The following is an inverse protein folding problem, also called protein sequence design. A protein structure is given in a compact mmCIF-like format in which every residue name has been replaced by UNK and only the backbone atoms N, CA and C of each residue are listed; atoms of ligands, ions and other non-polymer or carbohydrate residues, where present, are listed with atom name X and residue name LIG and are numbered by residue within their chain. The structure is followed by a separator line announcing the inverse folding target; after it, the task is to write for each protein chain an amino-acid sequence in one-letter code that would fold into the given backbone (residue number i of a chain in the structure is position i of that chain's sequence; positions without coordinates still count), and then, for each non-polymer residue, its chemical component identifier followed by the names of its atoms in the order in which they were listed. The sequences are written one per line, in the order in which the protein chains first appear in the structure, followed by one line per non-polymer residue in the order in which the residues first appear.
data_IF_259703169820
#
_entry.id   IF_259703169820
#
_cell.length_a   1.000
_cell.length_b   1.000
_cell.length_c   1.000
_cell.angle_alpha   90.00
_cell.angle_beta   90.00
_cell.angle_gamma   90.00
#
_symmetry.space_group_name_H-M   'P 1'
#
loop_
_entity.id
_entity.type
_entity.pdbx_description
1 polymer ?
#
# COMPACT_ATOMS: atom_id res chain seq x y z
N UNK A 1 -11.33 12.69 12.12
CA UNK A 1 -10.13 12.13 11.91
C UNK A 1 -9.49 13.00 10.16
N UNK A 2 -8.06 13.18 10.85
CA UNK A 2 -7.54 14.24 9.64
C UNK A 2 -7.43 13.70 8.30
N UNK A 3 -7.39 14.31 7.25
CA UNK A 3 -7.04 14.19 5.63
C UNK A 3 -5.85 13.08 5.89
N UNK A 4 -4.99 13.36 6.73
CA UNK A 4 -3.84 13.01 6.47
C UNK A 4 -3.73 11.58 7.49
N UNK A 5 -4.48 11.29 8.26
CA UNK A 5 -5.04 10.23 8.82
C UNK A 5 -5.45 9.24 7.87
N UNK A 6 -6.60 9.63 7.18
CA UNK A 6 -7.11 8.77 5.80
C UNK A 6 -5.96 8.05 4.87
N UNK A 7 -4.87 8.88 4.62
CA UNK A 7 -4.03 8.28 3.26
C UNK A 7 -3.64 7.30 4.23
N UNK A 8 -2.93 7.58 5.33
CA UNK A 8 -2.34 6.49 6.09
C UNK A 8 -3.25 5.17 6.34
N UNK A 9 -4.11 5.50 6.77
CA UNK A 9 -5.24 4.39 6.82
C UNK A 9 -5.02 3.53 5.74
N UNK A 10 -5.88 4.03 4.34
CA UNK A 10 -5.89 3.41 3.15
C UNK A 10 -4.36 2.83 2.69
N UNK A 11 -3.62 3.67 2.74
CA UNK A 11 -2.30 2.84 2.30
C UNK A 11 -1.80 1.72 3.41
N UNK A 12 -2.23 1.62 4.82
CA UNK A 12 -2.07 0.70 5.60
C UNK A 12 -2.74 -0.61 5.11
N UNK A 13 -4.22 -0.18 4.49
CA UNK A 13 -5.08 -1.54 4.58
C UNK A 13 -4.62 -2.24 2.99
N UNK A 14 -4.05 -1.15 1.79
CA UNK A 14 -3.67 -1.45 0.72
C UNK A 14 -1.96 -2.19 0.55
N UNK A 15 -1.46 -2.28 1.90
CA UNK A 15 -0.67 -2.77 2.12
C UNK A 15 -0.68 -4.55 2.56
N UNK A 16 -1.68 -4.21 3.59
CA UNK A 16 -2.08 -5.77 3.84
C UNK A 16 -2.73 -6.39 2.77
N UNK A 17 -3.38 -6.31 2.11
CA UNK A 17 -3.94 -6.85 1.02
C UNK A 17 -2.78 -7.13 -0.29
N UNK A 18 -1.96 -5.71 -0.31
CA UNK A 18 -0.87 -6.29 -1.47
C UNK A 18 0.17 -7.92 -0.18
N UNK A 19 0.54 -7.65 0.94
CA UNK A 19 1.22 -8.45 1.47
C UNK A 19 0.46 -10.28 1.57
N UNK A 20 -0.59 -9.83 1.58
CA UNK A 20 -1.67 -11.37 1.14
C UNK A 20 -1.46 -11.52 0.24
N UNK A 21 -0.99 -10.98 -1.37
CA UNK A 21 -1.60 -10.96 -2.84
C UNK A 21 0.06 -11.57 -2.66
N UNK A 22 1.24 -10.88 -2.31
CA UNK A 22 2.12 -11.12 -2.65
C UNK A 22 2.83 -12.71 -1.89
N UNK A 23 2.14 -12.95 -0.86
CA UNK A 23 2.23 -14.28 -0.57
C UNK A 23 1.37 -15.49 -1.45
N UNK A 24 0.34 -15.05 -1.86
CA UNK A 24 -0.15 -16.15 -2.61
C UNK A 24 0.54 -16.26 -4.24
N UNK A 25 1.06 -15.57 -4.66
CA UNK A 25 2.43 -15.46 -5.78
C UNK A 25 3.58 -15.19 -5.50
N UNK A 26 3.89 -16.82 -4.17
CA UNK A 26 5.29 -16.65 -3.55
C UNK A 26 5.93 -17.61 -4.41
N UNK A 27 5.34 -18.27 -5.37
CA UNK A 27 5.82 -19.30 -6.33
C UNK A 27 6.70 -18.20 -7.82
N UNK A 28 6.66 -17.40 -7.52
CA UNK A 28 7.06 -16.37 -8.16
C UNK A 28 7.52 -15.05 -7.62
N UNK A 29 8.81 -15.08 -7.30
CA UNK A 29 9.51 -14.41 -6.40
C UNK A 29 9.26 -13.06 -7.29
N UNK A 30 9.56 -12.40 -8.54
CA UNK A 30 9.10 -11.22 -8.66
C UNK A 30 8.18 -10.84 -8.93
N UNK A 31 6.99 -11.75 -9.18
CA UNK A 31 5.83 -11.22 -9.11
C UNK A 31 5.08 -11.23 -7.80
N UNK A 32 5.73 -11.55 -6.48
CA UNK A 32 5.55 -11.25 -5.18
C UNK A 32 6.47 -9.27 -4.64
N UNK A 33 7.65 -9.08 -5.07
CA UNK A 33 8.36 -8.12 -4.73
C UNK A 33 7.44 -7.16 -5.50
N UNK A 34 6.95 -7.35 -6.77
CA UNK A 34 6.52 -6.30 -7.82
C UNK A 34 4.86 -5.70 -7.08
N UNK A 35 4.07 -6.97 -6.11
CA UNK A 35 2.70 -6.78 -6.09
C UNK A 35 2.96 -5.12 -4.98
N UNK A 36 3.94 -4.46 -4.09
CA UNK A 36 4.02 -3.51 -3.47
C UNK A 36 4.00 -2.61 -4.15
N UNK A 37 4.52 -2.46 -5.35
CA UNK A 37 4.34 -1.31 -6.14
C UNK A 37 3.65 -1.23 -7.10
N UNK A 38 3.05 -2.79 -7.85
CA UNK A 38 1.44 -2.27 -8.28
C UNK A 38 0.65 -2.02 -6.80
N UNK A 39 0.31 -2.35 -5.58
CA UNK A 39 -0.75 -1.81 -5.13
C UNK A 39 -0.12 0.24 -4.82
N UNK A 40 1.04 0.36 -4.67
CA UNK A 40 1.26 1.94 -4.54
C UNK A 40 0.55 2.81 -6.03
N UNK A 41 0.57 2.14 -6.93
CA UNK A 41 0.24 2.97 -8.20
C UNK A 41 -1.14 2.85 -7.84
N UNK A 42 -2.15 1.90 -7.35
CA UNK A 42 -3.41 1.66 -7.30
C UNK A 42 -3.49 2.62 -6.80
N UNK A 43 -3.33 2.78 -6.02
CA UNK A 43 -3.42 3.78 -3.87
C UNK A 43 -3.27 5.00 -4.87
N UNK A 44 -2.16 5.82 -5.76
CA UNK A 44 -2.42 6.88 -6.49
C UNK A 44 -3.84 7.33 -7.14
N UNK A 45 -3.68 6.26 -8.26
CA UNK A 45 -5.11 6.24 -8.87
C UNK A 45 -6.49 5.90 -8.31
N UNK A 46 -6.64 5.81 -7.16
CA UNK A 46 -7.52 5.71 -6.11
C UNK A 46 -8.10 7.44 -5.47
N UNK A 47 -6.37 7.96 -4.90
CA UNK A 47 -6.39 9.30 -4.73
C UNK A 47 -7.24 10.09 -5.91
N UNK A 48 -6.82 9.72 -6.84
CA UNK A 48 -6.91 11.11 -7.90
C UNK A 48 -8.34 10.88 -8.62
N UNK A 49 -9.12 9.74 -8.61
CA UNK A 49 -10.44 9.18 -9.10
C UNK A 49 -11.39 9.79 -8.30
N UNK A 50 -11.15 10.09 -6.46
CA UNK A 50 -11.39 9.95 -6.02
C UNK A 50 -11.68 11.62 -5.07
N UNK A 51 -11.44 12.65 -6.18
CA UNK A 51 -11.12 13.86 -6.44
C UNK A 51 -10.16 14.73 -4.91
N UNK A 52 -9.88 14.04 -4.26
CA UNK A 52 -9.71 14.39 -2.84
C UNK A 52 -9.07 16.16 -3.34
N UNK A 53 -9.51 17.27 -3.94
CA UNK A 53 -8.69 18.14 -3.68
C UNK A 53 -8.68 19.13 -2.70
N UNK A 54 -8.31 18.57 -1.88
CA UNK A 54 -7.62 19.52 -0.62
C UNK A 54 -6.38 18.42 -0.26
N UNK A 55 -5.84 17.69 -1.27
CA UNK A 55 -4.90 17.07 -0.44
C UNK A 55 -3.54 17.42 -1.57
N UNK A 56 -2.60 17.72 -1.09
CA UNK A 56 -1.37 18.51 -1.97
C UNK A 56 -0.59 17.43 -2.69
N UNK A 57 0.30 17.81 -3.65
CA UNK A 57 0.99 17.03 -3.91
C UNK A 57 2.10 15.54 -2.88
N UNK A 58 2.59 16.07 -2.22
CA UNK A 58 3.25 15.32 -1.02
C UNK A 58 2.18 14.45 -0.56
N UNK A 59 1.08 14.89 -0.08
CA UNK A 59 0.23 14.21 0.27
C UNK A 59 -0.08 12.72 -0.36
N UNK A 60 -0.49 12.55 -1.86
CA UNK A 60 -0.93 11.85 -2.68
C UNK A 60 0.37 11.15 -2.94
N UNK A 61 1.81 11.58 -3.64
CA UNK A 61 2.14 10.72 -3.84
C UNK A 61 3.52 10.10 -2.46
N UNK A 62 4.19 10.91 -1.69
CA UNK A 62 4.71 10.35 -0.27
C UNK A 62 3.70 10.26 0.99
N UNK A 63 2.86 10.61 1.76
CA UNK A 63 2.62 10.66 2.82
C UNK A 63 1.64 8.91 2.95
N UNK A 64 2.12 8.41 3.82
CA UNK A 64 2.07 7.28 3.83
C UNK A 64 2.36 6.05 3.07
N UNK A 65 3.55 6.11 2.23
CA UNK A 65 4.06 5.57 1.38
C UNK A 65 4.78 4.45 2.42
N UNK A 66 5.46 4.78 2.85
CA UNK A 66 6.23 3.53 4.58
C UNK A 66 4.96 2.85 5.42
N UNK A 67 4.26 3.56 5.19
CA UNK A 67 3.07 2.83 6.01
C UNK A 67 2.80 2.03 5.20
N UNK A 68 2.30 1.53 3.76
CA UNK A 68 1.99 0.77 2.81
C UNK A 68 2.90 -0.28 2.25
N UNK A 69 4.64 0.49 2.73
CA UNK A 69 5.35 -0.58 2.47
C UNK A 69 6.29 -1.55 3.89
N UNK A 70 5.73 -0.63 5.04
CA UNK A 70 5.78 -1.51 6.30
C UNK A 70 4.63 -2.55 6.67
N UNK A 71 3.47 -2.27 6.26
CA UNK A 71 2.01 -2.90 6.17
C UNK A 71 2.49 -4.80 5.36
N UNK A 72 2.96 -3.80 4.23
CA UNK A 72 2.79 -4.96 3.12
C UNK A 72 3.88 -6.17 3.86
N UNK A 73 5.49 -5.64 4.18
CA UNK A 73 6.19 -6.77 4.97
C UNK A 73 5.92 -7.31 6.23
N UNK A 74 4.97 -6.37 7.02
CA UNK A 74 4.95 -6.61 8.28
C UNK A 74 3.71 -7.96 7.99
N UNK A 75 2.68 -7.95 7.21
CA UNK A 75 1.80 -9.00 6.68
C UNK A 75 2.58 -10.38 5.87
N UNK A 76 3.52 -9.83 5.01
CA UNK A 76 4.10 -10.86 3.99
C UNK A 76 4.45 -11.73 5.04
N UNK A 77 5.64 -11.18 5.73
CA UNK A 77 6.19 -11.84 6.97
C UNK A 77 5.65 -13.28 8.40
N UNK A 78 4.79 -12.11 8.30
CA UNK A 78 3.21 -13.15 9.15
C UNK A 78 2.55 -14.11 8.82
N UNK A 79 2.65 -13.90 7.14
CA UNK A 79 1.82 -15.62 6.50
C UNK A 79 3.12 -16.31 6.03
N UNK A 80 4.32 -15.75 5.88
CA UNK A 80 5.21 -16.41 5.80
C UNK A 80 5.82 -17.38 6.77
N UNK A 81 5.89 -16.88 7.99
CA UNK A 81 6.16 -17.63 9.61
C UNK A 81 7.72 -17.56 9.44
N UNK A 82 8.54 -17.27 10.42
CA UNK A 82 8.56 -17.16 12.07
C UNK A 82 6.85 -17.70 12.39
#
# INVERSE_FOLDING_TARGET
MQKEDKIVVIRGIIGVIAGVLSFLFLNNEIIAFLMPLIAYIISIFLFLIYKFDQFGKWDIYGRGVLILFSAWILIFLILYNV
#
